data_IF_756508132939
#
_entry.id   IF_756508132939
#
_cell.length_a   1.000
_cell.length_b   1.000
_cell.length_c   1.000
_cell.angle_alpha   90.00
_cell.angle_beta   90.00
_cell.angle_gamma   90.00
#
_symmetry.space_group_name_H-M   'P 1'
#
loop_
_entity.id
_entity.type
_entity.pdbx_description
1 polymer ?
#
# COMPACT_ATOMS: atom_id res chain seq x y z
N UNK A 1 -4.50 -7.64 23.93
CA UNK A 1 -5.25 -7.50 23.26
C UNK A 1 -5.26 -7.57 22.55
N UNK A 2 -4.97 -7.59 21.81
CA UNK A 2 -5.05 -7.51 20.96
C UNK A 2 -5.50 -7.39 20.27
N UNK A 3 -5.62 -6.57 20.75
CA UNK A 3 -5.90 -7.74 18.85
C UNK A 3 -6.38 -6.79 17.88
N UNK A 4 -5.20 -6.70 17.36
CA UNK A 4 -4.66 -5.45 16.15
C UNK A 4 -5.84 -5.92 15.20
N UNK A 5 -6.59 -4.94 14.66
CA UNK A 5 -7.47 -5.36 13.64
C UNK A 5 -6.98 -5.26 12.07
N UNK A 6 -6.36 -6.15 11.99
CA UNK A 6 -5.56 -6.69 10.48
C UNK A 6 -6.77 -6.63 9.35
N UNK A 7 -8.09 -5.01 9.24
CA UNK A 7 -8.35 -5.71 8.10
C UNK A 7 -8.53 -4.00 7.76
N UNK A 8 -9.18 -3.78 6.13
CA UNK A 8 -8.80 -2.95 5.50
C UNK A 8 -9.85 -3.07 4.66
N UNK A 9 -11.43 -2.07 5.07
CA UNK A 9 -12.30 -1.85 4.26
C UNK A 9 -11.96 -2.06 2.94
N UNK A 10 -12.91 -2.93 1.91
CA UNK A 10 -12.33 -2.88 0.64
C UNK A 10 -12.77 -1.35 -0.04
N UNK A 11 -13.52 -0.27 0.73
CA UNK A 11 -13.78 0.69 0.41
C UNK A 11 -12.95 1.42 0.13
N UNK A 12 -11.69 1.47 1.54
CA UNK A 12 -10.78 2.34 1.55
C UNK A 12 -10.23 2.61 0.89
N UNK A 13 -9.82 3.85 0.96
CA UNK A 13 -9.20 4.82 -0.07
C UNK A 13 -7.69 5.08 -0.11
N UNK A 14 -6.12 4.29 -0.66
CA UNK A 14 -4.99 4.61 -0.32
C UNK A 14 -4.79 5.47 -1.14
N UNK A 15 -3.82 6.59 -0.51
CA UNK A 15 -2.78 7.32 -1.05
C UNK A 15 -1.37 7.40 -0.83
N UNK A 16 -1.18 8.28 -1.70
CA UNK A 16 0.28 8.28 -1.19
C UNK A 16 0.40 9.59 0.19
N UNK A 17 1.53 9.30 1.13
CA UNK A 17 1.43 10.88 1.93
C UNK A 17 2.42 11.58 1.27
N UNK A 18 2.03 12.89 1.72
CA UNK A 18 2.73 14.31 1.03
C UNK A 18 3.99 13.55 1.72
N UNK A 19 5.47 14.92 1.81
CA UNK A 19 6.77 14.83 2.05
C UNK A 19 7.26 13.55 2.08
N UNK A 20 7.25 13.17 0.84
CA UNK A 20 8.29 11.89 0.59
C UNK A 20 9.15 12.11 -1.05
N UNK A 21 10.18 11.44 -1.16
CA UNK A 21 10.23 11.34 -2.50
C UNK A 21 10.68 9.79 -2.59
N UNK A 22 10.20 9.37 -4.00
CA UNK A 22 10.45 8.15 -4.29
C UNK A 22 11.53 7.87 -5.62
N UNK A 23 12.11 7.12 -5.71
CA UNK A 23 13.03 6.90 -6.89
C UNK A 23 13.01 5.88 -7.58
N UNK A 24 13.30 5.11 -8.45
CA UNK A 24 13.40 3.90 -8.78
C UNK A 24 14.99 3.35 -9.30
N UNK A 25 14.87 2.48 -8.52
CA UNK A 25 16.61 1.62 -8.85
C UNK A 25 16.56 0.27 -9.32
N UNK A 26 16.77 -0.02 -10.39
CA UNK A 26 16.76 -1.42 -11.39
C UNK A 26 15.56 -2.17 -10.13
N UNK A 27 14.26 -1.05 -10.94
CA UNK A 27 12.56 -1.42 -11.19
C UNK A 27 12.45 -1.72 -10.03
N UNK A 28 13.13 -1.37 -8.78
CA UNK A 28 12.48 -1.29 -7.50
C UNK A 28 12.15 0.24 -7.06
N UNK A 29 11.32 0.41 -6.33
CA UNK A 29 11.47 1.92 -5.64
C UNK A 29 11.69 1.68 -4.42
N UNK A 30 12.11 2.83 -3.93
CA UNK A 30 13.04 3.63 -2.61
C UNK A 30 12.74 4.61 -2.06
N UNK A 31 11.21 4.67 -1.40
CA UNK A 31 10.81 5.96 -0.65
C UNK A 31 11.81 6.44 0.86
N UNK A 32 11.84 7.64 0.02
CA UNK A 32 12.33 8.24 1.62
C UNK A 32 11.38 9.36 2.08
N UNK A 33 11.06 9.24 3.58
CA UNK A 33 10.26 9.60 4.47
C UNK A 33 11.09 11.24 4.68
N UNK A 34 10.46 12.43 3.90
CA UNK A 34 11.13 13.44 4.72
C UNK A 34 11.61 13.94 5.96
N UNK A 35 10.19 13.51 6.61
CA UNK A 35 10.49 13.99 7.97
C UNK A 35 10.75 13.10 8.88
N UNK A 36 11.08 11.84 8.74
CA UNK A 36 11.85 10.76 9.76
C UNK A 36 13.18 10.74 9.09
N UNK A 37 13.61 11.09 7.84
CA UNK A 37 14.90 10.41 7.45
C UNK A 37 15.19 8.92 7.09
N UNK A 38 13.63 8.14 6.95
CA UNK A 38 14.01 6.92 7.02
C UNK A 38 13.79 6.39 5.68
N UNK A 39 13.87 5.20 4.97
CA UNK A 39 14.32 4.96 3.65
C UNK A 39 13.38 3.63 3.83
N UNK A 40 12.34 3.41 3.15
CA UNK A 40 11.98 2.30 2.50
C UNK A 40 11.99 1.49 1.21
N UNK A 41 12.28 0.45 0.89
CA UNK A 41 12.77 -0.47 -0.07
C UNK A 41 11.56 -0.89 -0.74
N UNK A 42 11.12 -1.28 -1.91
CA UNK A 42 10.00 -1.85 -2.16
C UNK A 42 10.52 -3.08 -3.44
N UNK A 43 9.86 -3.97 -3.20
CA UNK A 43 10.37 -5.13 -3.91
C UNK A 43 9.10 -5.36 -4.99
N UNK A 44 8.89 -6.09 -6.93
CA UNK A 44 8.84 -6.12 -7.31
C UNK A 44 7.14 -5.52 -7.34
N UNK A 45 6.73 -6.46 -6.62
CA UNK A 45 5.17 -6.35 -6.29
C UNK A 45 4.01 -5.25 -5.41
N UNK A 46 5.34 -4.32 -4.25
CA UNK A 46 5.30 -3.03 -3.96
C UNK A 46 5.45 -2.01 -4.61
N UNK A 47 6.72 -2.24 -6.18
CA UNK A 47 6.87 -1.30 -6.31
C UNK A 47 5.47 -0.66 -7.31
N UNK A 48 4.50 -2.16 -7.82
CA UNK A 48 3.82 -1.96 -8.48
C UNK A 48 2.61 -1.32 -7.51
N UNK A 49 2.47 -1.78 -6.52
CA UNK A 49 1.12 -0.96 -5.62
C UNK A 49 1.39 0.48 -5.49
N UNK A 50 3.01 0.80 -4.92
CA UNK A 50 3.52 2.13 -5.08
C UNK A 50 2.81 2.44 -6.06
N UNK A 51 3.22 2.48 -7.30
CA UNK A 51 2.81 3.16 -8.57
C UNK A 51 1.29 2.98 -8.89
N UNK A 52 0.66 2.28 -8.38
CA UNK A 52 -0.87 1.77 -8.54
C UNK A 52 -1.49 3.35 -7.42
N UNK A 53 -1.15 3.51 -6.30
CA UNK A 53 -1.47 4.53 -5.55
C UNK A 53 -0.99 5.81 -5.38
N UNK A 54 -0.38 6.02 -7.07
CA UNK A 54 -0.11 7.51 -6.88
C UNK A 54 -1.20 8.48 -7.49
N UNK A 55 -2.17 7.72 -8.22
CA UNK A 55 -3.77 8.33 -7.90
C UNK A 55 -4.22 7.51 -6.74
N UNK A 56 -5.45 8.17 -6.33
CA UNK A 56 -5.86 7.02 -4.64
C UNK A 56 -6.74 6.39 -5.39
N UNK A 57 -6.85 5.29 -4.51
CA UNK A 57 -7.44 4.32 -5.45
C UNK A 57 -8.05 3.03 -3.88
N UNK A 58 -8.88 2.40 -4.11
CA UNK A 58 -9.63 1.77 -3.00
C UNK A 58 -8.58 0.78 -2.73
N UNK A 59 -9.22 -0.41 -1.79
CA UNK A 59 -8.56 -1.64 -1.52
C UNK A 59 -9.21 -2.58 -2.50
N UNK A 60 -10.53 -2.50 -2.80
CA UNK A 60 -10.76 -3.20 -3.66
C UNK A 60 -10.27 -3.36 -5.14
N UNK A 61 -10.06 -1.78 -5.46
CA UNK A 61 -9.34 -1.97 -6.74
C UNK A 61 -7.81 -2.54 -6.55
N UNK A 62 -6.95 -1.81 -6.07
CA UNK A 62 -5.48 -2.60 -5.88
C UNK A 62 -6.08 -4.04 -5.59
N UNK A 63 -7.25 -5.28 -5.03
CA UNK A 63 -6.95 -6.22 -5.19
C UNK A 63 -7.03 -6.57 -6.32
N UNK A 64 -8.02 -6.35 -7.18
CA UNK A 64 -8.83 -6.66 -8.58
C UNK A 64 -7.23 -6.42 -9.09
N UNK A 65 -7.01 -5.59 -9.22
CA UNK A 65 -5.49 -5.32 -10.85
C UNK A 65 -4.43 -6.10 -10.02
N UNK A 66 -4.32 -6.26 -8.91
CA UNK A 66 -3.26 -7.34 -8.48
C UNK A 66 -3.49 -8.61 -8.61
N UNK A 67 -4.84 -9.62 -8.74
CA UNK A 67 -5.11 -10.55 -8.92
C UNK A 67 -4.98 -10.85 -10.54
N UNK A 68 -5.31 -9.81 -11.15
CA UNK A 68 -5.24 -9.96 -12.41
C UNK A 68 -3.80 -10.15 -13.09
N UNK A 69 -2.82 -9.27 -12.61
CA UNK A 69 -2.00 -9.06 -13.06
C UNK A 69 -0.62 -10.14 -12.64
N UNK A 70 -0.67 -10.71 -11.38
CA UNK A 70 -0.04 -11.89 -11.19
C UNK A 70 -0.88 -13.19 -10.91
N UNK A 71 -1.85 -13.43 -11.66
CA UNK A 71 -2.63 -14.82 -11.10
C UNK A 71 -2.61 -15.43 -10.00
N UNK A 72 -2.92 -14.66 -8.91
CA UNK A 72 -2.88 -15.12 -7.49
C UNK A 72 -4.22 -15.41 -7.00
N UNK A 73 -4.82 -16.52 -6.09
CA UNK A 73 -5.80 -16.63 -5.42
C UNK A 73 -6.34 -14.95 -4.57
N UNK A 74 -7.35 -14.68 -4.63
CA UNK A 74 -7.88 -13.18 -4.17
C UNK A 74 -7.73 -13.55 -2.82
N UNK A 75 -7.73 -14.62 -1.97
CA UNK A 75 -7.36 -14.41 -0.41
C UNK A 75 -6.23 -14.35 0.23
N UNK A 76 -5.07 -14.53 -0.85
CA UNK A 76 -3.56 -15.09 -0.98
C UNK A 76 -2.86 -13.30 -0.77
N UNK A 77 -3.53 -13.11 -2.02
CA UNK A 77 -3.69 -11.15 -2.59
C UNK A 77 -4.13 -10.65 -1.17
N UNK A 78 -5.20 -10.73 -0.86
CA UNK A 78 -5.64 -10.07 0.20
C UNK A 78 -4.69 -9.60 0.99
N UNK A 79 -4.47 -11.06 2.10
CA UNK A 79 -3.23 -11.05 2.94
C UNK A 79 -2.16 -10.41 2.75
N UNK A 80 -1.56 -10.48 1.89
CA UNK A 80 -0.05 -9.88 1.25
C UNK A 80 -0.56 -8.71 1.27
N UNK A 81 -1.28 -8.02 0.66
CA UNK A 81 -1.83 -6.81 0.54
C UNK A 81 -2.34 -5.77 1.57
N UNK A 82 -2.76 -6.69 2.78
CA UNK A 82 -3.17 -6.03 3.78
C UNK A 82 -1.47 -5.70 4.34
N UNK A 83 -0.86 -6.65 4.40
CA UNK A 83 0.32 -6.65 5.17
C UNK A 83 1.44 -5.38 4.79
N UNK A 84 1.59 -5.72 4.17
CA UNK A 84 2.03 -4.35 2.85
C UNK A 84 1.73 -2.88 3.07
N UNK A 85 0.26 -2.63 3.14
CA UNK A 85 -0.30 -1.26 3.51
C UNK A 85 -0.20 -0.80 4.81
N UNK A 86 -0.33 -2.30 5.74
CA UNK A 86 -0.06 -1.42 7.40
C UNK A 86 1.44 -1.31 7.29
N UNK A 87 2.21 -2.09 6.77
CA UNK A 87 3.95 -1.29 6.96
C UNK A 87 4.14 -0.20 6.47
N UNK A 88 3.88 -0.27 5.05
CA UNK A 88 4.08 1.39 4.91
C UNK A 88 2.65 2.87 5.53
N UNK A 89 2.16 2.38 5.95
CA UNK A 89 1.34 3.27 6.98
C UNK A 89 1.76 3.18 8.26
N UNK A 90 2.21 2.23 9.13
CA UNK A 90 3.53 2.54 9.92
C UNK A 90 4.86 3.06 10.03
N UNK A 91 5.07 3.29 8.23
CA UNK A 91 5.97 3.96 8.03
C UNK A 91 5.84 5.49 8.03
N UNK A 92 4.54 5.88 8.07
CA UNK A 92 3.96 6.68 7.29
C UNK A 92 3.96 7.51 6.24
N UNK A 93 4.45 6.29 4.94
CA UNK A 93 4.18 6.56 3.37
C UNK A 93 2.97 6.79 3.15
N UNK A 94 2.28 6.11 3.33
CA UNK A 94 0.66 6.18 2.83
C UNK A 94 -0.10 6.59 3.62
N UNK A 95 -1.61 6.90 3.49
CA UNK A 95 -2.53 6.98 4.06
C UNK A 95 -3.73 6.63 3.63
N UNK A 96 -4.76 5.91 4.53
CA UNK A 96 -6.01 4.77 4.71
C UNK A 96 -6.70 5.44 4.79
N UNK A 97 -7.67 5.79 4.04
CA UNK A 97 -8.91 6.41 4.43
C UNK A 97 -10.29 5.26 4.33
N UNK A 98 -10.81 5.32 5.81
CA UNK A 98 -11.76 4.50 5.06
C UNK A 98 -13.04 5.41 4.95
N UNK A 99 -13.80 5.46 3.87
CA UNK A 99 -15.04 6.49 3.82
C UNK A 99 -16.59 5.35 4.64
N UNK A 100 -16.46 4.25 4.54
CA UNK A 100 -17.49 3.57 5.35
C UNK A 100 -18.14 4.23 6.33
N UNK A 101 -17.53 5.33 7.03
CA UNK A 101 -18.32 6.05 8.44
C UNK A 101 -19.31 6.55 7.84
N UNK A 102 -20.33 6.15 8.52
CA UNK A 102 -21.88 7.07 8.44
C UNK A 102 -21.85 8.32 8.71
#
# INVERSE_FOLDING_TARGET
MLTEILEISPQAVISPMPEQISSELNDEVVILNLSSGVYYGLNEVGTRIWELIQQPRSFAELQSVLVDEYDVSPDICKQELIKLLIELKTACLIEVKDETIA
#
